data_IF_783412017247
#
_entry.id   IF_783412017247
#
_cell.length_a   1.000
_cell.length_b   1.000
_cell.length_c   1.000
_cell.angle_alpha   90.00
_cell.angle_beta   90.00
_cell.angle_gamma   90.00
#
_symmetry.space_group_name_H-M   'P 1'
#
loop_
_entity.id
_entity.type
_entity.pdbx_description
1 polymer ?
#
# COMPACT_ATOMS: atom_id res chain seq x y z
N UNK A 1 78.24 30.24 18.11
CA UNK A 1 77.30 29.78 17.28
C UNK A 1 75.95 29.18 18.66
N UNK A 2 75.03 29.90 18.78
CA UNK A 2 73.97 28.94 19.43
C UNK A 2 72.51 29.67 18.30
N UNK A 3 71.67 28.41 17.38
CA UNK A 3 70.62 28.66 17.61
C UNK A 3 69.74 27.55 17.47
N UNK A 4 69.29 27.20 18.73
CA UNK A 4 67.96 27.06 19.24
C UNK A 4 66.73 26.23 18.69
N UNK A 5 66.60 25.56 19.61
CA UNK A 5 65.25 24.37 18.88
C UNK A 5 63.93 25.09 19.38
N UNK A 6 62.94 24.95 18.24
CA UNK A 6 61.30 25.33 18.61
C UNK A 6 60.24 24.06 17.65
N UNK A 7 59.92 23.58 18.47
CA UNK A 7 58.56 22.81 18.59
C UNK A 7 57.36 23.17 17.64
N UNK A 8 57.12 22.43 16.58
CA UNK A 8 55.12 22.30 16.23
C UNK A 8 55.11 20.86 15.98
N UNK A 9 54.23 19.87 16.56
CA UNK A 9 53.32 19.61 16.58
C UNK A 9 52.47 19.15 15.24
N UNK A 10 52.15 17.86 14.92
CA UNK A 10 50.48 17.33 15.02
C UNK A 10 49.60 17.99 13.95
N UNK A 11 49.05 16.82 12.97
CA UNK A 11 47.75 17.12 12.85
C UNK A 11 47.66 15.79 11.54
N UNK A 12 46.91 14.68 11.49
CA UNK A 12 46.62 13.09 11.20
C UNK A 12 45.18 13.95 10.99
N UNK A 13 44.73 14.08 9.66
CA UNK A 13 43.28 14.33 9.26
C UNK A 13 42.88 13.12 8.93
N UNK A 14 41.86 12.67 9.89
CA UNK A 14 40.87 11.76 9.43
C UNK A 14 39.77 12.39 8.85
N UNK A 15 39.65 12.45 7.78
CA UNK A 15 38.31 12.60 6.95
C UNK A 15 37.97 11.15 6.98
N UNK A 16 36.53 10.97 7.81
CA UNK A 16 35.60 10.39 7.63
C UNK A 16 34.64 10.91 6.82
N UNK A 17 34.47 10.44 5.94
CA UNK A 17 33.20 10.63 4.62
C UNK A 17 32.11 10.26 5.02
N UNK A 18 30.91 10.48 6.08
CA UNK A 18 30.09 9.74 6.00
C UNK A 18 29.63 8.96 4.69
N UNK A 19 28.84 8.09 4.49
CA UNK A 19 28.20 7.56 3.71
C UNK A 19 26.89 8.08 3.88
N UNK A 20 26.19 8.86 3.13
CA UNK A 20 24.53 9.40 2.85
C UNK A 20 24.16 8.61 2.40
N UNK A 21 23.39 7.66 2.90
CA UNK A 21 22.75 6.61 2.36
C UNK A 21 21.25 7.79 1.63
N UNK A 22 21.34 7.60 0.61
CA UNK A 22 20.32 8.09 -0.11
C UNK A 22 18.98 7.13 -0.13
N UNK A 23 17.97 7.24 0.61
CA UNK A 23 17.02 6.21 0.63
C UNK A 23 16.02 6.93 -1.09
N UNK A 24 16.46 5.88 -2.15
CA UNK A 24 15.96 6.17 -3.33
C UNK A 24 14.90 5.43 -3.24
N UNK A 25 13.58 6.30 -4.03
CA UNK A 25 12.20 6.14 -4.12
C UNK A 25 12.10 5.22 -5.68
N UNK A 26 11.34 4.75 -5.66
CA UNK A 26 11.26 3.69 -6.75
C UNK A 26 11.31 4.23 -7.92
N UNK A 27 11.91 4.22 -9.08
CA UNK A 27 12.16 4.88 -10.19
C UNK A 27 10.84 5.34 -11.01
N UNK A 28 10.21 4.76 -10.67
CA UNK A 28 8.82 4.59 -11.80
C UNK A 28 7.65 4.18 -11.13
N UNK A 29 6.49 4.45 -10.41
CA UNK A 29 5.64 3.45 -10.42
C UNK A 29 4.80 3.06 -11.68
N UNK A 30 3.93 1.26 -11.51
CA UNK A 30 3.70 0.81 -12.07
C UNK A 30 2.21 1.23 -12.18
N UNK A 31 1.67 1.42 -13.40
CA UNK A 31 -0.11 1.57 -13.24
C UNK A 31 -0.59 0.14 -12.31
N UNK A 32 -1.38 0.67 -11.58
CA UNK A 32 -1.93 -0.73 -11.10
C UNK A 32 -2.93 -1.43 -11.86
N UNK A 33 -2.98 -2.79 -11.95
CA UNK A 33 -3.71 -3.60 -12.48
C UNK A 33 -5.00 -3.38 -12.16
N UNK A 34 -6.00 -3.88 -13.34
CA UNK A 34 -7.81 -3.56 -13.74
C UNK A 34 -8.48 -4.93 -13.97
N UNK A 35 -9.31 -5.49 -12.88
CA UNK A 35 -10.19 -6.22 -12.78
C UNK A 35 -11.38 -6.32 -12.22
N UNK A 36 -12.42 -6.15 -12.91
CA UNK A 36 -14.06 -6.55 -12.27
C UNK A 36 -14.14 -7.70 -11.44
N UNK A 37 -13.58 -8.87 -11.83
CA UNK A 37 -14.32 -10.18 -11.50
C UNK A 37 -13.19 -10.86 -10.80
N UNK A 38 -13.28 -11.93 -9.58
CA UNK A 38 -12.58 -12.45 -9.36
C UNK A 38 -12.82 -13.69 -8.48
N UNK A 39 -12.89 -15.06 -9.33
CA UNK A 39 -13.09 -16.20 -8.97
C UNK A 39 -12.42 -16.76 -7.64
N UNK A 40 -12.71 -17.33 -7.16
CA UNK A 40 -12.25 -17.99 -5.62
C UNK A 40 -13.52 -19.02 -5.16
N UNK A 41 -12.32 -20.45 -4.74
CA UNK A 41 -13.44 -21.56 -4.13
C UNK A 41 -14.22 -21.58 -3.11
N UNK A 42 -14.43 -20.36 -2.94
CA UNK A 42 -15.60 -19.70 -2.00
C UNK A 42 -16.40 -18.48 -2.32
N UNK A 43 -16.38 -18.18 -3.66
CA UNK A 43 -17.17 -17.50 -4.26
C UNK A 43 -16.39 -16.44 -5.18
N UNK A 44 -17.55 -15.89 -5.99
CA UNK A 44 -17.58 -14.73 -7.05
C UNK A 44 -17.44 -13.44 -6.42
N UNK A 45 -16.28 -12.87 -6.09
CA UNK A 45 -16.16 -11.61 -6.05
C UNK A 45 -15.93 -10.63 -7.15
N UNK A 46 -17.25 -9.53 -7.54
CA UNK A 46 -17.62 -9.01 -8.67
C UNK A 46 -17.95 -7.14 -8.66
N UNK A 47 -17.70 -6.90 -9.10
CA UNK A 47 -17.64 -5.18 -9.14
C UNK A 47 -19.14 -5.07 -10.15
N UNK A 48 -20.22 -4.44 -9.81
CA UNK A 48 -21.35 -4.61 -10.28
C UNK A 48 -21.62 -2.86 -10.60
N UNK A 49 -22.46 -2.52 -11.83
CA UNK A 49 -23.04 -1.00 -12.19
C UNK A 49 -24.15 -0.87 -11.27
N UNK A 50 -24.04 0.31 -10.42
CA UNK A 50 -25.42 0.53 -9.62
C UNK A 50 -26.17 1.23 -10.76
N UNK A 51 -27.58 1.44 -10.23
CA UNK A 51 -28.34 1.67 -11.07
C UNK A 51 -28.96 3.33 -11.00
N UNK A 52 -27.98 3.81 -9.92
CA UNK A 52 -27.22 4.77 -9.58
C UNK A 52 -25.80 5.21 -10.11
N UNK A 53 -26.35 6.64 -11.49
CA UNK A 53 -25.26 6.42 -12.58
C UNK A 53 -23.69 6.65 -12.41
N UNK A 54 -22.78 6.62 -12.36
CA UNK A 54 -21.25 6.66 -11.57
C UNK A 54 -21.11 6.16 -11.05
N UNK A 55 -22.18 5.12 -10.08
CA UNK A 55 -21.04 4.23 -9.37
C UNK A 55 -21.44 2.92 -9.15
N UNK A 56 -20.14 1.67 -8.70
CA UNK A 56 -20.57 0.66 -8.82
C UNK A 56 -20.28 -0.06 -7.40
N UNK A 57 -20.88 -0.75 -7.12
CA UNK A 57 -21.00 -1.80 -6.02
C UNK A 57 -19.82 -3.13 -5.69
N UNK A 58 -19.63 -3.60 -4.74
CA UNK A 58 -18.96 -4.53 -5.08
C UNK A 58 -19.72 -5.44 -3.88
N UNK A 59 -19.86 -7.14 -4.69
CA UNK A 59 -20.75 -8.23 -4.62
C UNK A 59 -19.84 -9.72 -4.22
N UNK A 60 -20.05 -10.18 -3.66
CA UNK A 60 -19.79 -11.70 -2.98
C UNK A 60 -20.79 -12.18 -3.06
N UNK A 61 -20.73 -13.71 -4.45
CA UNK A 61 -22.06 -14.01 -4.98
C UNK A 61 -23.53 -13.84 -5.16
N UNK A 62 -23.04 -12.33 -6.06
CA UNK A 62 -24.45 -11.68 -6.25
C UNK A 62 -25.20 -10.97 -4.94
N UNK A 63 -24.39 -10.88 -3.75
CA UNK A 63 -24.71 -10.15 -3.04
C UNK A 63 -23.70 -9.21 -2.15
N UNK A 64 -24.43 -8.01 -2.30
CA UNK A 64 -23.56 -6.69 -1.41
C UNK A 64 -23.04 -7.31 -0.41
N UNK A 65 -21.24 -7.32 -0.41
CA UNK A 65 -20.86 -6.92 1.05
C UNK A 65 -20.91 -6.05 2.17
N UNK A 66 -20.56 -6.37 3.09
CA UNK A 66 -20.86 -5.41 4.17
C UNK A 66 -19.51 -5.28 4.99
N UNK A 67 -19.16 -4.12 5.19
CA UNK A 67 -20.17 -2.93 5.17
C UNK A 67 -20.18 -2.52 3.50
N UNK A 68 -21.26 -1.75 3.11
CA UNK A 68 -21.37 -1.67 1.38
C UNK A 68 -20.02 -0.94 1.09
N UNK A 69 -19.36 -1.14 0.14
CA UNK A 69 -18.51 -0.65 -1.09
C UNK A 69 -19.09 -0.19 -1.91
N UNK A 70 -18.92 1.21 -2.32
CA UNK A 70 -19.85 1.90 -3.36
C UNK A 70 -18.19 3.41 -4.06
N UNK A 71 -18.56 3.37 -5.66
CA UNK A 71 -17.45 4.60 -6.24
C UNK A 71 -17.46 3.81 -7.45
N UNK A 72 -16.46 4.55 -7.69
CA UNK A 72 -15.64 3.85 -8.94
C UNK A 72 -14.56 2.47 -8.49
N UNK A 73 -15.11 1.51 -8.75
CA UNK A 73 -14.19 -0.05 -8.16
C UNK A 73 -13.50 -0.47 -8.85
N UNK A 74 -12.53 -1.01 -8.32
CA UNK A 74 -11.15 -1.73 -9.46
C UNK A 74 -10.89 -3.44 -8.13
N UNK A 75 -10.17 -4.14 -8.60
CA UNK A 75 -9.59 -4.89 -7.44
C UNK A 75 -8.63 -5.29 -8.35
N UNK A 76 -7.36 -4.01 -8.28
CA UNK A 76 -5.82 -4.39 -8.76
C UNK A 76 -5.36 -5.64 -8.63
N UNK A 77 -5.48 -6.18 -7.36
CA UNK A 77 -4.75 -7.11 -6.59
C UNK A 77 -5.54 -8.12 -5.79
N UNK A 78 -4.86 -9.70 -6.36
CA UNK A 78 -5.43 -10.51 -5.42
C UNK A 78 -4.10 -11.52 -4.77
N UNK A 79 -4.80 -12.27 -3.56
CA UNK A 79 -3.76 -13.64 -3.15
C UNK A 79 -4.15 -14.38 -2.64
N UNK A 80 -3.63 -15.52 -2.82
CA UNK A 80 -3.87 -16.89 -2.62
C UNK A 80 -3.32 -17.37 -1.24
N UNK A 81 -3.89 -16.33 -0.11
CA UNK A 81 -3.36 -17.10 1.16
C UNK A 81 -3.41 -18.23 1.89
N UNK A 82 -2.17 -18.84 2.85
CA UNK A 82 -2.39 -20.38 2.95
C UNK A 82 -3.98 -21.04 3.59
N UNK A 83 -4.70 -20.09 3.96
CA UNK A 83 -6.03 -20.04 4.74
C UNK A 83 -7.53 -19.37 4.30
N UNK A 84 -6.94 -18.87 3.39
CA UNK A 84 -7.82 -17.16 2.91
C UNK A 84 -7.46 -16.50 1.39
N UNK A 85 -8.68 -15.91 0.49
CA UNK A 85 -7.89 -15.39 -0.33
C UNK A 85 -8.24 -14.18 -0.27
N UNK A 86 -7.18 -13.06 -0.19
CA UNK A 86 -7.56 -11.78 -0.36
C UNK A 86 -7.08 -10.88 -1.53
N UNK A 87 -8.38 -9.89 -1.77
CA UNK A 87 -8.52 -9.03 -3.05
C UNK A 87 -8.20 -7.88 -2.15
N UNK A 88 -7.24 -6.81 -3.02
CA UNK A 88 -7.41 -5.11 -2.87
C UNK A 88 -8.59 -4.87 -3.45
N UNK A 89 -9.24 -3.95 -2.60
CA UNK A 89 -10.34 -3.04 -3.57
C UNK A 89 -9.96 -1.80 -3.70
N UNK A 90 -9.61 -1.00 -4.71
CA UNK A 90 -9.87 0.66 -5.03
C UNK A 90 -11.28 1.39 -5.00
N UNK A 91 -10.74 2.26 -4.45
CA UNK A 91 -12.27 2.81 -3.89
C UNK A 91 -12.19 4.34 -4.59
N UNK A 92 -12.66 4.97 -5.78
CA UNK A 92 -12.63 6.28 -6.03
C UNK A 92 -14.11 7.06 -5.36
N UNK A 93 -14.03 7.79 -4.93
CA UNK A 93 -15.05 8.34 -4.22
C UNK A 93 -15.62 9.80 -5.54
N UNK A 94 -14.78 10.39 -6.22
CA UNK A 94 -14.97 11.22 -7.58
C UNK A 94 -14.95 12.76 -6.49
N UNK A 95 -14.55 13.03 -5.58
CA UNK A 95 -14.20 14.21 -4.63
C UNK A 95 -12.78 14.15 -4.70
N UNK A 96 -12.62 15.61 -5.02
CA UNK A 96 -10.62 15.77 -5.40
C UNK A 96 -9.62 15.90 -4.00
N UNK A 97 -10.36 16.08 -2.70
CA UNK A 97 -9.88 15.69 -1.37
C UNK A 97 -8.95 14.41 -1.55
N UNK A 98 -9.85 13.55 -2.04
CA UNK A 98 -8.99 11.62 -1.81
C UNK A 98 -9.62 11.07 -2.99
N UNK A 99 -9.08 11.23 -3.85
CA UNK A 99 -8.85 10.31 -5.00
C UNK A 99 -9.05 9.23 -5.12
N UNK A 100 -8.27 7.99 -4.24
CA UNK A 100 -8.49 6.73 -4.21
C UNK A 100 -8.10 6.41 -2.60
N UNK A 101 -9.04 5.76 -2.18
CA UNK A 101 -8.77 4.88 -0.82
C UNK A 101 -8.58 3.24 -0.96
N UNK A 102 -8.14 2.13 -0.06
CA UNK A 102 -8.30 1.17 -0.10
C UNK A 102 -8.92 0.33 0.46
N UNK A 103 -9.30 -1.35 0.47
CA UNK A 103 -9.93 -1.91 1.82
C UNK A 103 -9.01 -3.49 1.05
N UNK A 104 -8.72 -4.34 2.06
CA UNK A 104 -8.69 -5.58 1.65
C UNK A 104 -9.74 -6.37 2.10
N UNK A 105 -10.78 -7.30 1.29
CA UNK A 105 -11.59 -8.13 1.44
C UNK A 105 -10.79 -9.55 1.51
N UNK A 106 -11.14 -10.42 2.50
CA UNK A 106 -10.43 -11.56 2.66
C UNK A 106 -11.69 -12.42 2.66
N UNK A 107 -11.54 -13.73 1.91
CA UNK A 107 -12.89 -14.91 1.92
C UNK A 107 -12.23 -15.76 2.12
N UNK A 108 -12.96 -16.89 2.76
CA UNK A 108 -12.61 -17.69 3.55
C UNK A 108 -14.03 -18.82 3.37
N UNK A 109 -14.13 -20.27 3.65
CA UNK A 109 -14.92 -21.04 4.12
C UNK A 109 -16.39 -20.59 4.69
N UNK A 110 -15.74 -19.49 5.29
CA UNK A 110 -17.08 -18.99 6.53
C UNK A 110 -17.37 -17.42 6.10
N UNK A 111 -17.08 -17.06 5.11
CA UNK A 111 -17.77 -16.13 4.08
C UNK A 111 -16.37 -15.45 4.13
N UNK A 112 -16.75 -13.59 4.32
CA UNK A 112 -15.96 -12.93 4.06
C UNK A 112 -15.68 -11.84 5.26
N UNK A 113 -14.80 -10.65 5.54
CA UNK A 113 -14.00 -10.05 6.06
C UNK A 113 -13.64 -8.56 5.25
N UNK A 114 -13.80 -7.36 5.55
CA UNK A 114 -13.59 -6.02 5.17
C UNK A 114 -12.84 -5.50 6.16
N UNK A 115 -11.42 -5.09 5.84
CA UNK A 115 -11.13 -4.11 6.73
C UNK A 115 -11.38 -2.89 6.24
N UNK A 116 -11.21 -1.78 7.69
CA UNK A 116 -11.69 -0.63 7.25
C UNK A 116 -10.37 0.44 6.47
N UNK A 117 -11.09 1.38 5.45
CA UNK A 117 -10.67 2.18 4.34
C UNK A 117 -8.98 2.78 5.07
N UNK A 118 -8.28 2.39 4.34
CA UNK A 118 -6.84 2.96 4.27
C UNK A 118 -6.17 3.38 2.72
N UNK A 119 -4.82 3.87 3.16
CA UNK A 119 -4.00 4.51 1.93
C UNK A 119 -3.85 6.15 2.45
N UNK A 120 -3.52 6.55 1.42
CA UNK A 120 -2.88 7.79 1.40
C UNK A 120 -3.31 8.74 0.39
N UNK A 121 -3.99 8.54 -0.18
CA UNK A 121 -4.88 9.15 -1.52
C UNK A 121 -4.19 9.56 -2.93
N UNK A 122 -3.33 8.38 -2.78
CA UNK A 122 -2.54 8.17 -4.07
C UNK A 122 -2.90 7.16 -4.84
N UNK A 123 -3.10 6.81 -6.65
CA UNK A 123 -2.90 5.44 -6.79
C UNK A 123 -1.98 4.84 -7.26
N UNK A 124 -0.48 5.52 -6.89
CA UNK A 124 0.63 4.76 -7.12
C UNK A 124 0.95 4.04 -5.54
N UNK A 125 0.97 2.93 -5.98
CA UNK A 125 1.06 2.12 -4.76
C UNK A 125 1.87 0.83 -6.03
N UNK A 126 2.60 0.13 -4.64
CA UNK A 126 3.04 -1.00 -4.73
C UNK A 126 3.03 -2.25 -3.42
N UNK A 127 2.50 -3.18 -4.36
CA UNK A 127 1.84 -4.15 -3.29
C UNK A 127 2.73 -5.86 -3.50
N UNK A 128 2.88 -5.87 -2.17
CA UNK A 128 3.59 -7.31 -2.13
C UNK A 128 3.07 -8.16 -1.03
N UNK A 129 3.39 -9.46 -1.14
CA UNK A 129 2.51 -10.62 -0.63
C UNK A 129 4.11 -11.51 0.31
N UNK A 130 4.14 -11.78 1.38
CA UNK A 130 4.49 -12.76 1.84
C UNK A 130 3.82 -14.36 2.40
N UNK A 131 4.20 -15.26 2.80
CA UNK A 131 3.03 -16.54 3.22
C UNK A 131 2.27 -15.87 4.53
N UNK A 132 2.16 -14.23 4.72
CA UNK A 132 1.56 -14.05 5.98
C UNK A 132 1.09 -13.11 6.28
N UNK A 133 1.51 -12.12 5.02
CA UNK A 133 1.17 -10.54 5.12
C UNK A 133 1.20 -10.21 4.07
N UNK A 134 0.33 -9.14 3.69
CA UNK A 134 -0.04 -8.16 2.65
C UNK A 134 0.74 -7.04 2.85
N UNK A 135 1.50 -6.30 1.85
CA UNK A 135 1.86 -4.68 2.16
C UNK A 135 1.43 -3.99 0.99
N UNK A 136 1.21 -2.96 1.09
CA UNK A 136 0.82 -1.62 0.58
C UNK A 136 1.90 -0.80 0.77
N UNK A 137 2.40 -0.17 -0.48
CA UNK A 137 3.56 1.03 -0.24
C UNK A 137 2.89 2.00 -0.89
N UNK A 138 2.83 3.14 -0.84
CA UNK A 138 2.06 4.66 -1.45
C UNK A 138 2.74 5.68 -0.76
N UNK A 139 2.82 7.10 -1.90
CA UNK A 139 3.79 8.32 -1.43
C UNK A 139 2.69 8.09 -0.27
N UNK A 140 3.72 9.36 0.58
CA UNK A 140 2.69 9.81 1.70
C UNK A 140 2.40 11.18 1.71
N UNK A 141 0.68 11.30 2.07
CA UNK A 141 -0.22 12.36 2.16
C UNK A 141 0.24 13.68 2.66
N UNK A 142 1.26 13.49 3.54
CA UNK A 142 1.68 14.45 4.61
C UNK A 142 3.63 14.86 4.93
N UNK A 143 4.45 13.70 3.94
CA UNK A 143 5.71 13.51 4.14
C UNK A 143 6.03 13.40 2.72
N UNK A 144 6.36 14.42 1.83
CA UNK A 144 6.83 14.14 0.27
C UNK A 144 7.69 13.19 0.24
N UNK A 145 8.95 13.46 1.31
CA UNK A 145 9.91 12.24 1.43
C UNK A 145 9.58 10.73 1.67
N UNK A 146 9.08 10.21 2.07
CA UNK A 146 8.34 9.40 2.50
C UNK A 146 7.38 8.41 2.42
N UNK A 147 7.39 7.08 2.40
CA UNK A 147 6.27 6.27 2.01
C UNK A 147 5.75 5.91 3.17
N UNK A 148 3.96 5.61 3.07
CA UNK A 148 3.21 5.43 3.62
C UNK A 148 3.27 3.58 3.39
N UNK A 149 3.33 3.08 4.29
CA UNK A 149 3.78 1.37 4.26
C UNK A 149 2.25 0.86 5.45
N UNK A 150 1.31 0.28 4.59
CA UNK A 150 -0.02 -0.47 4.79
C UNK A 150 0.68 -2.14 4.71
N UNK A 151 0.77 -2.70 6.28
CA UNK A 151 0.65 -4.24 6.43
C UNK A 151 -0.61 -5.01 7.37
N UNK A 152 -1.01 -5.88 5.90
CA UNK A 152 -1.92 -6.52 6.35
C UNK A 152 -1.77 -7.96 6.65
N UNK A 153 -2.05 -8.91 7.78
CA UNK A 153 -1.96 -10.45 8.89
C UNK A 153 -3.11 -10.82 8.31
N UNK A 154 -4.07 -10.74 7.87
CA UNK A 154 -5.34 -11.19 7.65
C UNK A 154 -6.40 -11.09 8.34
N UNK A 155 -6.07 -9.71 9.56
CA UNK A 155 -7.12 -9.48 10.48
C UNK A 155 -7.09 -7.64 10.97
N UNK A 156 -5.56 -7.51 11.02
CA UNK A 156 -5.93 -5.75 11.16
C UNK A 156 -4.70 -5.16 10.00
N UNK A 157 -4.76 -4.10 9.91
CA UNK A 157 -3.50 -3.39 8.99
C UNK A 157 -3.10 -2.69 10.16
N UNK A 158 -1.82 -2.50 9.92
CA UNK A 158 -0.52 -1.56 10.66
C UNK A 158 -0.04 -0.36 9.72
N UNK A 159 -0.39 0.46 10.25
CA UNK A 159 0.67 1.83 9.82
C UNK A 159 2.09 2.12 9.80
N UNK A 160 2.57 2.33 8.83
CA UNK A 160 3.97 2.54 9.25
C UNK A 160 4.76 3.75 7.92
N UNK A 161 5.48 4.62 8.44
CA UNK A 161 6.24 5.61 7.36
C UNK A 161 7.65 4.80 7.39
N UNK A 162 7.82 4.72 6.02
CA UNK A 162 9.21 4.34 5.42
C UNK A 162 10.29 5.39 6.27
N UNK A 163 11.30 5.20 7.00
CA UNK A 163 12.44 6.17 7.04
C UNK A 163 12.86 7.06 6.11
#
# INVERSE_FOLDING_TARGET
MPINLGHYLAGLSLLLCGWAATAASPETWQAPPSRLDLDTPHGELHVTPSEYVYESVLRLNNTDIEPRIVGLLNIPYAYNMPKFHAALVSIHKGNDGCPVVYRWVRIDKSGYSVTPEFGSCSENIQVSATARTLTVLTPSSTNPDKMDKYIYDGNAIKHHQTP
#
